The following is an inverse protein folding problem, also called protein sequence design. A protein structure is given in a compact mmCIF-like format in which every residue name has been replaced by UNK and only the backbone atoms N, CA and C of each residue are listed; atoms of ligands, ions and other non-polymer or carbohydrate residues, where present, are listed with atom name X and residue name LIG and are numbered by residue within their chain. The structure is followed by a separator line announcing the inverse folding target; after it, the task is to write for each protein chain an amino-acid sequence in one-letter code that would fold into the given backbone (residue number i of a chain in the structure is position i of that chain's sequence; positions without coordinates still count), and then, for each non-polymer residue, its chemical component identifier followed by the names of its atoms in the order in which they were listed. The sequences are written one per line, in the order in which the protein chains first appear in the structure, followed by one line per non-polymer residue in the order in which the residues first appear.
data_IF_120843314658
#
_entry.id   IF_120843314658
#
_cell.length_a   1.000
_cell.length_b   1.000
_cell.length_c   1.000
_cell.angle_alpha   90.00
_cell.angle_beta   90.00
_cell.angle_gamma   90.00
#
_symmetry.space_group_name_H-M   'P 1'
#
loop_
_entity.id
_entity.type
_entity.pdbx_description
1 polymer ?
#
# COMPACT_ATOMS: atom_id res chain seq x y z
N UNK A 1 -24.89 4.32 0.42
CA UNK A 1 -24.12 4.34 1.33
C UNK A 1 -23.85 2.65 1.72
N UNK A 2 -22.52 2.53 2.26
CA UNK A 2 -22.20 0.68 2.14
C UNK A 2 -22.86 0.19 3.76
N UNK A 3 -23.80 -0.59 3.59
CA UNK A 3 -23.89 -1.31 5.07
C UNK A 3 -22.81 -1.07 5.94
N UNK A 4 -23.36 -0.71 7.24
CA UNK A 4 -22.41 -0.50 8.45
C UNK A 4 -21.52 -1.88 9.05
N UNK A 5 -21.89 -3.15 8.35
CA UNK A 5 -21.01 -4.34 9.11
C UNK A 5 -20.18 -4.51 7.86
N UNK A 6 -20.29 -4.29 6.30
CA UNK A 6 -19.79 -4.42 5.74
C UNK A 6 -18.62 -3.11 5.48
N UNK A 7 -18.68 -1.92 5.96
CA UNK A 7 -17.60 -1.02 5.92
C UNK A 7 -17.01 -1.31 6.98
N UNK A 8 -17.39 -1.54 8.45
CA UNK A 8 -16.54 -2.20 9.09
C UNK A 8 -15.50 -2.61 8.96
N UNK A 9 -16.22 -4.37 8.49
CA UNK A 9 -15.11 -5.06 7.95
C UNK A 9 -14.14 -4.83 6.87
N UNK A 10 -14.48 -4.24 5.88
CA UNK A 10 -13.47 -3.36 5.02
C UNK A 10 -12.42 -2.67 6.00
N UNK A 11 -12.77 -2.28 6.91
CA UNK A 11 -12.14 -1.25 7.82
C UNK A 11 -10.80 -2.30 8.61
N UNK A 12 -11.36 -3.43 9.40
CA UNK A 12 -10.54 -3.89 9.98
C UNK A 12 -9.35 -4.88 8.65
N UNK A 13 -9.86 -5.03 7.91
CA UNK A 13 -9.09 -5.68 6.69
C UNK A 13 -7.91 -4.52 6.30
N UNK A 14 -8.23 -3.58 6.10
CA UNK A 14 -7.29 -2.14 5.79
C UNK A 14 -6.93 -2.34 6.61
N UNK A 15 -6.77 -1.93 7.99
CA UNK A 15 -6.01 -2.09 9.12
C UNK A 15 -4.99 -2.94 9.24
N UNK A 16 -5.51 -4.73 9.44
CA UNK A 16 -4.40 -5.80 9.15
C UNK A 16 -3.61 -5.08 8.20
N UNK A 17 -4.01 -4.73 6.98
CA UNK A 17 -3.15 -4.93 5.98
C UNK A 17 -2.07 -4.01 5.72
N UNK A 18 -2.73 -2.73 6.20
CA UNK A 18 -1.36 -1.54 6.56
C UNK A 18 -0.55 -2.17 7.68
N UNK A 19 -1.40 -2.94 8.62
CA UNK A 19 0.45 -3.40 9.72
C UNK A 19 1.13 -4.51 9.18
N UNK A 20 0.81 -5.14 8.36
CA UNK A 20 1.80 -5.72 7.45
C UNK A 20 2.93 -5.19 7.01
N UNK A 21 2.22 -3.94 5.91
CA UNK A 21 3.18 -3.40 5.08
C UNK A 21 3.86 -2.40 6.09
N UNK A 22 3.57 -2.07 7.02
CA UNK A 22 4.20 -1.26 7.86
C UNK A 22 5.62 -2.03 8.66
N UNK A 23 5.04 -3.50 9.23
CA UNK A 23 6.04 -4.29 9.74
C UNK A 23 6.62 -4.54 8.90
N UNK A 24 6.97 -4.97 7.61
CA UNK A 24 7.64 -5.25 6.26
C UNK A 24 8.66 -3.65 6.13
N UNK A 25 8.16 -2.52 6.30
CA UNK A 25 9.16 -1.43 6.36
C UNK A 25 10.11 -1.03 7.35
N UNK A 26 9.50 -1.39 8.68
CA UNK A 26 10.36 -1.56 9.60
C UNK A 26 11.74 -2.42 9.50
N UNK A 27 11.77 -3.49 9.20
CA UNK A 27 12.11 -4.57 9.09
C UNK A 27 13.51 -3.78 7.98
N UNK A 28 13.01 -3.64 6.42
CA UNK A 28 13.25 -2.72 5.83
C UNK A 28 14.46 -1.53 6.34
N UNK A 29 14.16 -0.67 7.16
CA UNK A 29 14.54 0.04 7.55
C UNK A 29 15.93 -0.43 8.71
N UNK A 30 15.53 -1.55 9.52
CA UNK A 30 16.35 -2.36 10.60
C UNK A 30 17.71 -3.29 9.39
N UNK A 31 17.28 -3.33 8.56
CA UNK A 31 17.99 -3.74 7.32
C UNK A 31 18.83 -2.99 6.74
N UNK A 32 19.18 -1.72 7.15
CA UNK A 32 19.29 -0.15 6.37
C UNK A 32 19.03 -0.08 4.87
N UNK A 33 17.86 -0.93 4.43
CA UNK A 33 17.44 -0.75 2.81
C UNK A 33 16.78 0.27 3.03
N UNK A 34 16.26 0.75 3.50
CA UNK A 34 15.47 1.68 3.63
C UNK A 34 15.76 2.77 4.89
N UNK A 35 15.92 4.25 4.85
CA UNK A 35 16.60 5.53 5.41
C UNK A 35 15.89 5.50 6.60
N UNK A 36 16.58 5.32 7.97
CA UNK A 36 15.88 5.43 9.22
C UNK A 36 14.98 6.99 9.70
N UNK A 37 14.86 7.55 9.02
CA UNK A 37 13.61 8.30 9.27
C UNK A 37 12.66 8.53 8.19
N UNK A 38 12.58 6.93 7.76
CA UNK A 38 11.00 6.75 7.43
C UNK A 38 10.30 6.30 8.31
N UNK A 39 9.08 7.35 7.61
CA UNK A 39 8.13 7.20 8.47
C UNK A 39 7.27 5.63 8.15
N UNK A 40 7.12 4.34 8.58
CA UNK A 40 6.79 3.52 8.20
C UNK A 40 5.28 3.40 8.07
N UNK A 41 4.47 3.47 9.27
CA UNK A 41 3.09 3.82 9.01
C UNK A 41 2.74 4.86 8.02
N UNK A 42 2.85 5.90 7.58
CA UNK A 42 2.97 6.80 6.66
C UNK A 42 3.14 6.42 5.48
N UNK A 43 3.89 5.95 5.09
CA UNK A 43 4.94 5.17 3.73
C UNK A 43 3.37 3.92 3.71
N UNK A 44 3.08 2.83 4.62
CA UNK A 44 2.52 1.81 4.48
C UNK A 44 0.86 2.15 4.24
N UNK A 45 0.19 3.30 4.72
CA UNK A 45 -0.81 3.95 4.22
C UNK A 45 -0.88 4.44 2.84
N UNK A 46 0.20 5.26 2.86
CA UNK A 46 0.26 5.67 1.33
C UNK A 46 0.39 4.49 0.13
N UNK A 47 1.26 3.44 0.39
CA UNK A 47 1.28 2.11 -0.40
C UNK A 47 -0.27 1.55 -0.47
N UNK A 48 -0.95 0.75 0.67
CA UNK A 48 -2.20 -0.05 0.67
C UNK A 48 -2.86 0.72 -0.28
N UNK A 49 -3.22 2.42 -0.15
CA UNK A 49 -3.93 3.24 -0.87
C UNK A 49 -3.77 3.61 -2.48
N UNK A 50 -2.73 3.94 -2.71
CA UNK A 50 -2.25 3.82 -3.98
C UNK A 50 -2.49 2.30 -4.81
N UNK A 51 -2.06 1.28 -3.90
CA UNK A 51 -2.17 -0.06 -4.36
C UNK A 51 -3.74 -0.23 -4.82
N UNK A 52 -5.05 0.03 -3.65
CA UNK A 52 -6.06 -0.49 -4.65
C UNK A 52 -6.77 0.55 -5.12
N UNK A 53 -6.17 1.55 -5.59
CA UNK A 53 -6.69 2.67 -6.18
C UNK A 53 -6.27 2.26 -8.15
N UNK A 54 -4.83 1.92 -8.01
CA UNK A 54 -4.52 1.34 -9.08
C UNK A 54 -5.30 0.00 -9.46
N UNK A 55 -5.67 -0.89 -8.56
CA UNK A 55 -6.67 -2.44 -8.75
C UNK A 55 -7.79 -2.08 -9.32
N UNK A 56 -8.65 -0.55 -8.65
CA UNK A 56 -9.41 -0.59 -8.85
C UNK A 56 -9.62 0.49 -10.56
N UNK A 57 -8.39 1.22 -11.00
CA UNK A 57 -8.42 1.71 -11.70
C UNK A 57 -8.22 0.60 -12.86
N UNK A 58 -7.49 -0.78 -12.92
CA UNK A 58 -7.25 -1.54 -13.66
C UNK A 58 -8.53 -2.18 -14.44
N UNK A 59 -9.45 -2.62 -13.20
CA UNK A 59 -10.66 -3.12 -13.61
C UNK A 59 -11.34 -2.23 -14.38
N UNK A 60 -11.37 -0.75 -14.09
CA UNK A 60 -12.28 0.12 -15.03
C UNK A 60 -11.26 0.41 -16.58
N UNK A 61 -10.52 0.49 -17.03
CA UNK A 61 -9.59 0.08 -17.71
C UNK A 61 -9.88 -1.27 -18.40
N UNK A 62 -9.99 -2.43 -17.97
CA UNK A 62 -9.55 -3.05 -18.14
C UNK A 62 -8.67 -3.96 -18.50
N UNK A 63 -7.00 -3.62 -17.69
CA UNK A 63 -5.70 -3.40 -18.65
C UNK A 63 -5.08 -3.57 -17.09
N UNK A 64 -3.74 -4.70 -17.09
CA UNK A 64 -2.98 -3.97 -16.43
C UNK A 64 -1.90 -2.80 -16.12
N UNK A 65 -2.04 -2.44 -17.13
CA UNK A 65 -1.09 -1.49 -16.93
C UNK A 65 -1.25 -0.16 -15.60
N UNK A 66 -1.89 -0.07 -14.83
CA UNK A 66 -2.07 0.84 -13.77
C UNK A 66 -1.41 -0.11 -12.55
N UNK A 67 -1.64 -0.89 -12.65
CA UNK A 67 -0.52 -2.27 -11.43
C UNK A 67 0.58 -1.77 -11.85
N UNK A 68 0.75 -2.14 -12.94
CA UNK A 68 2.26 -2.00 -13.40
C UNK A 68 3.31 -0.71 -13.40
N UNK A 69 2.12 0.58 -13.40
CA UNK A 69 3.00 1.74 -13.04
C UNK A 69 3.49 1.96 -11.91
N UNK A 70 2.12 1.34 -11.06
CA UNK A 70 2.13 1.48 -9.44
C UNK A 70 3.35 1.24 -8.70
N UNK A 71 3.94 -0.33 -9.56
CA UNK A 71 5.10 -1.16 -9.14
C UNK A 71 6.01 -0.52 -9.03
N UNK A 72 6.35 0.06 -10.89
CA UNK A 72 7.41 0.86 -11.14
C UNK A 72 7.93 2.14 -10.55
N UNK A 73 6.71 2.85 -10.06
CA UNK A 73 7.02 3.93 -9.31
C UNK A 73 7.50 3.82 -7.87
N UNK A 74 6.89 2.30 -7.00
CA UNK A 74 7.21 2.09 -5.53
C UNK A 74 8.40 1.56 -5.71
N UNK A 75 8.87 0.78 -7.03
CA UNK A 75 10.30 0.28 -6.89
C UNK A 75 11.49 1.45 -6.99
N UNK A 76 10.94 2.58 -7.72
CA UNK A 76 11.55 3.39 -8.35
C UNK A 76 12.11 4.93 -6.88
N UNK A 77 10.88 4.82 -5.75
CA UNK A 77 10.74 5.48 -4.90
C UNK A 77 10.97 5.37 -3.49
N UNK A 78 11.36 3.91 -3.45
CA UNK A 78 11.54 3.02 -2.01
C UNK A 78 12.68 2.71 -1.69
N UNK A 79 13.19 2.58 -2.98
CA UNK A 79 14.68 1.37 -3.19
C UNK A 79 15.44 2.19 -3.61
N UNK A 80 15.75 3.48 -4.03
CA UNK A 80 16.51 4.32 -4.55
C UNK A 80 16.41 5.92 -4.16
#
# INVERSE_FOLDING_TARGET
MLDTKIRMRIQEIFVSWEKLIEDCLAEAVQAGELSNTTDTKATAVFLLSGWEGAVLYAKVAKSAAPLDTFISLLEEKLFR
#
